data_IF_274807739719
#
_entry.id   IF_274807739719
#
_cell.length_a   1.000
_cell.length_b   1.000
_cell.length_c   1.000
_cell.angle_alpha   90.00
_cell.angle_beta   90.00
_cell.angle_gamma   90.00
#
_symmetry.space_group_name_H-M   'P 1'
#
loop_
_entity.id
_entity.type
_entity.pdbx_description
1 polymer ?
#
# COMPACT_ATOMS: atom_id res chain seq x y z
N UNK A 1 14.24 -8.88 22.77
CA UNK A 1 12.89 -9.28 22.79
C UNK A 1 12.72 -10.03 24.07
N UNK A 2 11.65 -9.57 24.74
CA UNK A 2 11.10 -11.01 25.64
C UNK A 2 9.80 -11.77 25.21
N UNK A 3 9.57 -12.35 24.62
CA UNK A 3 8.63 -13.13 24.29
C UNK A 3 7.96 -14.20 25.02
N UNK A 4 8.18 -14.11 26.43
CA UNK A 4 7.44 -15.28 27.35
C UNK A 4 8.50 -16.09 28.34
N UNK A 5 8.11 -17.16 28.49
CA UNK A 5 8.35 -18.12 29.14
C UNK A 5 8.52 -19.33 28.80
N UNK A 6 9.40 -20.48 28.68
CA UNK A 6 9.31 -21.52 28.22
C UNK A 6 8.53 -22.35 29.69
N UNK A 7 8.01 -23.75 29.39
CA UNK A 7 7.55 -24.71 30.03
C UNK A 7 8.22 -24.87 31.64
N UNK A 8 9.48 -24.75 31.37
CA UNK A 8 10.32 -24.62 33.18
C UNK A 8 10.49 -23.62 33.86
N UNK A 9 9.84 -22.34 33.39
CA UNK A 9 9.65 -21.31 33.53
C UNK A 9 10.88 -20.24 33.31
N UNK A 10 11.13 -20.44 33.00
CA UNK A 10 12.72 -19.74 32.06
C UNK A 10 12.08 -18.53 31.58
N UNK A 11 13.03 -17.62 31.40
CA UNK A 11 12.58 -16.53 29.89
C UNK A 11 13.03 -17.17 28.84
N UNK A 12 11.92 -16.98 27.99
CA UNK A 12 12.00 -16.59 26.60
C UNK A 12 12.21 -15.64 25.58
N UNK A 13 13.98 -15.53 25.40
CA UNK A 13 13.95 -14.20 24.93
C UNK A 13 14.78 -14.55 23.14
N UNK A 14 14.25 -13.27 22.49
CA UNK A 14 14.96 -13.78 21.03
C UNK A 14 15.66 -12.45 20.66
N UNK A 15 17.06 -12.52 20.22
CA UNK A 15 17.89 -11.59 19.90
C UNK A 15 17.17 -10.56 19.04
N UNK A 16 17.40 -9.30 19.15
CA UNK A 16 16.80 -8.48 18.14
C UNK A 16 17.62 -7.51 16.40
N UNK A 17 18.66 -8.75 16.69
CA UNK A 17 19.68 -8.71 15.31
C UNK A 17 19.03 -10.04 14.68
N UNK A 18 18.43 -11.31 15.36
CA UNK A 18 18.23 -12.32 14.84
C UNK A 18 16.81 -11.39 13.48
N UNK A 19 16.53 -10.24 13.67
CA UNK A 19 15.66 -9.87 12.77
C UNK A 19 16.15 -9.41 11.04
N UNK A 20 17.10 -8.62 11.80
CA UNK A 20 18.11 -8.22 10.67
C UNK A 20 18.10 -8.92 9.47
N UNK A 21 18.04 -8.20 8.43
CA UNK A 21 17.90 -9.70 7.07
C UNK A 21 17.41 -10.73 7.22
N UNK A 22 16.58 -10.84 8.31
CA UNK A 22 15.87 -12.00 8.46
C UNK A 22 14.88 -12.22 7.97
N UNK A 23 13.95 -13.16 7.83
CA UNK A 23 12.82 -13.83 7.48
C UNK A 23 11.73 -14.58 8.39
N UNK A 24 11.01 -13.29 8.90
CA UNK A 24 10.16 -14.66 10.46
C UNK A 24 8.89 -14.81 10.26
N UNK A 25 8.32 -15.87 10.18
CA UNK A 25 6.97 -15.81 9.63
C UNK A 25 6.25 -16.79 11.18
N UNK A 26 5.21 -15.96 11.44
CA UNK A 26 4.32 -16.07 12.67
C UNK A 26 2.87 -16.81 11.98
N UNK A 27 2.87 -18.08 12.03
CA UNK A 27 1.53 -18.69 12.08
C UNK A 27 0.89 -19.44 13.66
N UNK A 28 -0.69 -19.73 13.27
CA UNK A 28 -1.39 -20.03 14.57
C UNK A 28 -2.82 -19.68 13.65
N UNK A 29 -3.79 -20.33 14.32
CA UNK A 29 -5.19 -20.27 13.95
C UNK A 29 -5.55 -18.90 14.33
N UNK A 30 -6.63 -18.79 14.12
CA UNK A 30 -7.61 -17.47 14.75
C UNK A 30 -7.73 -17.53 16.11
N UNK A 31 -7.67 -16.85 16.87
CA UNK A 31 -8.08 -16.59 18.04
C UNK A 31 -6.30 -17.09 18.93
N UNK A 32 -5.48 -17.33 18.54
CA UNK A 32 -4.26 -18.29 19.32
C UNK A 32 -3.05 -16.55 19.32
N UNK A 33 -3.19 -15.64 19.29
CA UNK A 33 -2.48 -14.71 19.59
C UNK A 33 -1.32 -14.14 19.15
N UNK A 34 -1.56 -14.57 17.50
CA UNK A 34 -0.19 -14.17 16.66
C UNK A 34 -0.21 -12.71 16.46
N UNK A 35 -1.35 -11.80 15.97
CA UNK A 35 -1.26 -10.43 16.44
C UNK A 35 -0.64 -9.61 17.48
N UNK A 36 -0.61 -10.52 18.87
CA UNK A 36 -0.45 -10.65 20.25
C UNK A 36 1.11 -10.33 20.12
N UNK A 37 1.39 -11.50 19.58
CA UNK A 37 3.44 -11.23 19.68
C UNK A 37 3.67 -11.18 18.17
N UNK A 38 3.45 -10.33 17.23
CA UNK A 38 4.26 -9.77 16.82
C UNK A 38 3.92 -8.57 17.18
N UNK A 39 2.88 -7.84 17.97
CA UNK A 39 2.77 -6.34 18.63
C UNK A 39 4.32 -6.39 19.46
N UNK A 40 4.41 -7.24 19.89
CA UNK A 40 5.22 -7.68 21.34
C UNK A 40 6.69 -7.20 20.52
N UNK A 41 7.00 -8.38 19.85
CA UNK A 41 7.72 -7.98 19.21
C UNK A 41 8.24 -6.51 18.29
N UNK A 42 7.44 -5.94 17.36
CA UNK A 42 7.34 -4.67 16.78
C UNK A 42 7.83 -3.35 18.21
N UNK A 43 6.92 -3.53 19.28
CA UNK A 43 6.75 -2.76 20.52
C UNK A 43 8.85 -2.92 21.25
N UNK A 44 8.92 -4.16 21.25
CA UNK A 44 10.28 -3.88 21.87
C UNK A 44 11.22 -3.40 20.08
N UNK A 45 11.16 -3.82 19.28
CA UNK A 45 12.06 -3.51 17.99
C UNK A 45 12.33 -1.80 18.32
N UNK A 46 11.05 -1.16 18.21
CA UNK A 46 10.88 0.17 18.14
C UNK A 46 11.11 1.36 19.18
N UNK A 47 11.08 0.31 20.47
CA UNK A 47 11.90 0.52 21.75
C UNK A 47 13.65 1.27 21.20
N UNK A 48 13.70 0.07 20.69
CA UNK A 48 15.19 0.18 20.43
C UNK A 48 15.27 0.74 19.30
N UNK A 49 14.38 1.61 18.33
CA UNK A 49 14.51 2.43 17.67
C UNK A 49 15.18 2.17 16.31
N UNK A 50 14.50 0.65 16.24
CA UNK A 50 14.69 -0.07 14.89
C UNK A 50 13.41 0.82 13.94
N UNK A 51 13.80 1.31 12.49
CA UNK A 51 12.35 1.41 11.88
C UNK A 51 11.33 0.14 11.56
N UNK A 52 10.07 0.61 11.42
CA UNK A 52 8.77 -0.82 11.65
C UNK A 52 8.26 -0.12 10.44
N UNK A 53 8.09 -0.89 9.26
CA UNK A 53 6.70 -0.37 8.77
C UNK A 53 5.80 -1.46 8.78
N UNK A 54 4.25 -1.95 8.78
CA UNK A 54 3.22 -2.33 8.62
C UNK A 54 2.40 -2.58 7.92
N UNK A 55 1.89 -3.24 7.18
CA UNK A 55 0.69 -3.31 6.51
C UNK A 55 -0.23 -3.98 7.00
N UNK A 56 -1.05 -3.64 7.82
CA UNK A 56 -2.10 -3.53 8.32
C UNK A 56 -3.70 -3.98 7.86
N UNK A 57 -3.81 -5.46 7.04
CA UNK A 57 -4.53 -5.88 6.68
C UNK A 57 -5.97 -5.49 7.37
N UNK A 58 -5.62 -5.94 8.52
CA UNK A 58 -7.30 -6.35 9.33
C UNK A 58 -7.21 -5.09 10.86
N UNK A 59 -6.10 -4.07 10.41
CA UNK A 59 -6.33 -2.87 11.63
C UNK A 59 -6.44 -2.91 12.77
N UNK A 60 -5.19 -3.97 13.64
CA UNK A 60 -5.02 -4.97 14.55
C UNK A 60 -3.83 -3.83 15.37
N UNK A 61 -2.78 -2.86 14.32
CA UNK A 61 -2.00 -2.36 14.62
C UNK A 61 -2.07 -0.91 14.44
N UNK A 62 -3.26 -0.50 15.44
CA UNK A 62 -2.93 0.94 15.51
C UNK A 62 -2.03 1.80 17.02
N UNK A 63 -2.11 2.69 16.84
CA UNK A 63 -1.30 3.87 17.74
C UNK A 63 -1.32 2.89 19.22
N UNK A 64 -2.13 2.86 19.57
CA UNK A 64 -2.70 2.25 21.06
C UNK A 64 -2.03 0.82 21.35
N UNK A 65 -1.55 -0.08 20.41
CA UNK A 65 -1.19 -1.25 20.56
C UNK A 65 0.32 -1.46 20.36
N UNK A 66 1.08 -0.23 20.74
CA UNK A 66 2.39 -0.51 20.29
C UNK A 66 3.27 0.32 20.62
N UNK A 67 2.75 1.18 21.29
CA UNK A 67 3.67 2.18 21.78
C UNK A 67 2.72 3.91 22.27
N UNK A 68 4.05 4.25 22.37
CA UNK A 68 3.47 6.23 22.73
C UNK A 68 3.02 6.57 21.30
N UNK A 69 2.14 7.18 21.13
CA UNK A 69 1.61 7.42 19.52
C UNK A 69 2.72 8.45 19.02
N UNK A 70 3.16 8.71 19.65
CA UNK A 70 4.48 10.13 19.43
C UNK A 70 4.95 9.45 18.39
N UNK A 71 5.59 8.01 18.39
CA UNK A 71 6.21 7.63 17.29
C UNK A 71 5.76 7.02 16.23
N UNK A 72 4.47 6.82 16.14
CA UNK A 72 3.89 5.71 15.33
C UNK A 72 2.75 6.82 14.19
N UNK A 73 3.63 6.62 12.99
CA UNK A 73 2.51 7.41 11.97
C UNK A 73 1.21 6.39 11.38
N UNK A 74 -0.01 6.36 11.60
CA UNK A 74 -0.55 5.67 10.75
C UNK A 74 -1.03 6.45 9.77
N UNK A 75 -1.57 5.72 8.23
CA UNK A 75 -1.54 6.12 7.33
C UNK A 75 -2.75 5.29 6.88
N UNK A 76 -4.10 5.91 6.15
CA UNK A 76 -5.44 5.01 6.03
C UNK A 76 -5.44 5.60 4.49
N UNK A 77 -5.40 4.78 3.74
CA UNK A 77 -5.27 5.04 2.17
C UNK A 77 -6.76 5.47 1.92
N UNK A 78 -7.13 6.16 1.46
CA UNK A 78 -8.04 7.70 0.57
C UNK A 78 -8.77 8.13 1.47
N UNK A 79 -8.06 8.45 3.50
CA UNK A 79 -8.55 9.09 3.84
C UNK A 79 -6.80 10.26 4.36
N UNK A 80 -6.20 10.22 5.05
CA UNK A 80 -4.73 10.90 5.36
C UNK A 80 -3.75 10.29 4.34
N UNK A 81 -3.99 9.25 4.02
CA UNK A 81 -2.62 8.37 2.95
C UNK A 81 -3.14 8.41 0.98
N UNK A 82 -3.19 9.71 0.45
CA UNK A 82 -3.33 9.84 -1.29
C UNK A 82 -1.66 9.73 -2.11
N UNK A 83 -1.76 9.64 -2.85
CA UNK A 83 -0.99 9.67 -3.79
C UNK A 83 -1.26 10.06 -5.52
N UNK A 84 -0.19 10.75 -6.02
CA UNK A 84 -0.77 10.99 -7.33
C UNK A 84 -0.33 10.19 -8.30
N UNK A 85 -1.16 10.22 -9.58
CA UNK A 85 -0.74 9.34 -10.51
C UNK A 85 1.01 9.49 -11.10
N UNK A 86 1.65 10.95 -10.76
CA UNK A 86 2.88 11.36 -11.41
C UNK A 86 3.51 10.88 -10.64
N UNK A 87 3.03 10.73 -8.96
CA UNK A 87 4.02 10.21 -8.06
C UNK A 87 4.40 8.56 -8.10
N UNK A 88 3.25 7.97 -8.37
CA UNK A 88 3.00 6.65 -8.91
C UNK A 88 3.82 5.84 -10.03
N UNK A 89 3.80 7.03 -10.80
CA UNK A 89 4.85 7.03 -12.17
C UNK A 89 3.59 5.42 -13.02
N UNK A 90 4.11 5.18 -14.20
CA UNK A 90 3.68 4.47 -15.65
C UNK A 90 3.91 3.27 -15.09
N UNK A 91 5.10 2.55 -14.88
CA UNK A 91 4.96 1.11 -14.98
C UNK A 91 4.55 0.79 -13.66
N UNK A 92 4.64 0.92 -11.92
CA UNK A 92 3.69 1.01 -11.25
C UNK A 92 1.92 1.05 -11.53
N UNK A 93 1.80 1.76 -12.25
CA UNK A 93 0.69 2.09 -12.83
C UNK A 93 -0.45 1.47 -13.25
N UNK A 94 0.73 0.55 -14.46
CA UNK A 94 0.29 -0.46 -15.28
C UNK A 94 0.26 -1.81 -14.86
N UNK A 95 1.16 -2.05 -13.82
CA UNK A 95 1.25 -3.36 -13.11
C UNK A 95 -0.02 -3.10 -12.24
N UNK A 96 0.17 -2.42 -11.39
CA UNK A 96 -1.55 -2.01 -10.66
C UNK A 96 -3.02 -3.16 -11.80
N UNK A 97 -2.95 -1.94 -13.32
CA UNK A 97 -4.09 -2.00 -13.63
C UNK A 97 -3.81 -3.66 -14.64
N UNK A 98 -2.72 -4.12 -14.75
CA UNK A 98 -3.11 -5.51 -15.19
C UNK A 98 -2.97 -6.70 -14.29
N UNK A 99 -2.25 -6.42 -13.16
CA UNK A 99 -1.77 -7.66 -12.45
C UNK A 99 -3.15 -7.77 -10.74
N UNK A 100 -3.51 -6.66 -10.75
CA UNK A 100 -4.54 -6.14 -9.06
C UNK A 100 -5.91 -6.23 -9.94
N UNK A 101 -6.05 -5.35 -11.26
CA UNK A 101 -7.18 -5.39 -11.92
C UNK A 101 -7.62 -5.92 -13.42
N UNK A 102 -6.67 -6.61 -13.31
CA UNK A 102 -6.18 -7.71 -14.82
C UNK A 102 -7.39 -6.92 -15.77
N UNK A 103 -6.42 -6.08 -15.97
CA UNK A 103 -6.89 -5.54 -17.43
C UNK A 103 -5.82 -6.30 -18.61
N UNK A 104 -6.60 -6.66 -19.49
CA UNK A 104 -6.01 -7.42 -21.00
C UNK A 104 -4.46 -6.48 -21.02
N UNK A 105 -4.00 -7.16 -21.58
CA UNK A 105 -2.44 -6.35 -22.22
C UNK A 105 -2.58 -5.48 -23.19
N UNK A 106 -3.51 -6.33 -24.20
CA UNK A 106 -3.84 -4.79 -25.34
C UNK A 106 -4.96 -3.89 -24.94
N UNK A 107 -5.67 -3.66 -23.49
CA UNK A 107 -5.98 -2.56 -23.07
C UNK A 107 -4.88 -1.83 -22.71
N UNK A 108 -3.62 -2.54 -22.05
CA UNK A 108 -2.51 -1.94 -21.24
C UNK A 108 -1.48 -0.77 -22.13
N UNK A 109 -1.40 -1.93 -23.94
CA UNK A 109 -0.58 -0.62 -24.50
C UNK A 109 -1.40 0.69 -24.90
N UNK A 110 -2.81 0.31 -24.78
CA UNK A 110 -3.44 1.76 -25.48
C UNK A 110 -3.61 2.85 -24.06
N UNK A 111 -3.12 1.95 -22.66
CA UNK A 111 -2.98 3.08 -21.66
C UNK A 111 -1.88 3.63 -21.42
N UNK A 112 -0.34 2.93 -22.35
CA UNK A 112 0.68 3.71 -22.08
C UNK A 112 0.58 4.66 -23.35
N UNK A 113 -0.11 4.43 -24.38
CA UNK A 113 -0.36 5.33 -24.80
C UNK A 113 -1.11 6.83 -24.87
N UNK A 114 -1.92 6.17 -24.32
CA UNK A 114 -2.53 7.75 -23.14
C UNK A 114 -1.98 8.29 -22.46
N UNK A 115 -0.90 7.84 -21.81
CA UNK A 115 0.03 8.37 -20.55
C UNK A 115 0.84 9.28 -21.09
N UNK A 116 1.74 8.35 -21.81
CA UNK A 116 2.44 9.35 -22.26
C UNK A 116 2.91 10.73 -23.25
N UNK A 117 1.62 11.32 -23.53
CA UNK A 117 0.94 12.71 -24.20
C UNK A 117 0.66 13.43 -22.52
N UNK A 118 0.50 13.00 -21.91
CA UNK A 118 0.12 13.50 -20.42
C UNK A 118 0.76 13.36 -19.83
N UNK A 119 1.62 12.93 -19.37
CA UNK A 119 3.33 12.73 -18.88
C UNK A 119 3.86 14.56 -19.33
N UNK A 120 4.38 14.41 -21.17
CA UNK A 120 4.99 15.01 -21.72
C UNK A 120 3.86 16.33 -21.30
N UNK A 121 2.70 16.84 -20.66
CA UNK A 121 2.39 18.05 -20.61
C UNK A 121 2.03 18.43 -19.36
N UNK A 122 3.04 17.22 -17.93
CA UNK A 122 3.55 17.79 -16.80
C UNK A 122 2.71 17.28 -15.33
N UNK A 123 1.21 16.94 -16.43
CA UNK A 123 0.44 16.35 -15.10
C UNK A 123 -0.29 14.79 -15.66
N UNK A 124 -0.38 13.54 -15.05
CA UNK A 124 -0.86 12.59 -15.28
C UNK A 124 -1.97 12.80 -13.97
N UNK A 125 -3.44 12.68 -14.51
CA UNK A 125 -4.51 12.46 -13.42
C UNK A 125 -5.46 11.71 -13.96
N UNK A 126 -6.22 11.41 -13.31
CA UNK A 126 -7.34 10.08 -13.86
C UNK A 126 -8.23 10.62 -14.55
N UNK A 127 -8.44 12.00 -14.03
CA UNK A 127 -9.50 13.06 -15.32
C UNK A 127 -8.79 12.91 -16.83
N UNK A 128 -7.55 13.15 -16.47
CA UNK A 128 -6.77 13.53 -17.65
C UNK A 128 -6.84 12.09 -18.32
N UNK A 129 -6.81 11.22 -17.62
CA UNK A 129 -6.76 9.52 -18.62
C UNK A 129 -7.63 9.33 -19.19
N UNK A 130 -9.03 9.50 -18.44
CA UNK A 130 -10.37 9.63 -18.53
C UNK A 130 -10.73 9.97 -19.74
N UNK A 131 -10.82 11.42 -20.00
CA UNK A 131 -10.58 12.54 -21.21
C UNK A 131 -10.01 11.88 -22.27
N UNK A 132 -8.83 11.55 -22.20
CA UNK A 132 -7.99 10.66 -23.35
C UNK A 132 -8.69 9.25 -23.56
N UNK A 133 -9.11 8.87 -22.99
CA UNK A 133 -10.14 7.79 -23.22
C UNK A 133 -10.94 7.73 -24.35
N UNK A 134 -12.04 8.65 -23.76
CA UNK A 134 -13.07 9.62 -24.32
C UNK A 134 -12.68 10.36 -25.68
N UNK A 135 -12.03 10.97 -25.52
CA UNK A 135 -11.40 11.59 -27.06
C UNK A 135 -10.66 10.88 -28.05
N UNK A 136 -10.06 9.79 -27.65
CA UNK A 136 -8.94 8.79 -28.66
C UNK A 136 -9.94 7.85 -29.41
N UNK A 137 -9.99 7.61 -30.64
CA UNK A 137 -9.86 6.27 -31.32
C UNK A 137 -9.62 5.29 -30.93
N UNK A 138 -9.96 4.85 -29.73
CA UNK A 138 -10.17 3.01 -29.25
C UNK A 138 -11.08 2.72 -29.25
N UNK A 139 -10.61 0.87 -29.05
CA UNK A 139 -11.66 0.15 -29.31
C UNK A 139 -12.87 0.10 -28.34
N UNK A 140 -14.33 0.18 -28.59
CA UNK A 140 -15.18 0.07 -27.02
C UNK A 140 -15.08 -0.66 -26.02
N UNK A 141 -14.69 -1.79 -26.29
CA UNK A 141 -14.51 -2.76 -25.21
C UNK A 141 -13.09 -2.44 -24.35
N UNK A 142 -11.91 -1.92 -24.83
CA UNK A 142 -11.22 -1.21 -24.48
C UNK A 142 -11.44 -0.51 -23.42
N UNK A 143 -11.98 0.52 -24.13
CA UNK A 143 -12.46 1.92 -23.43
C UNK A 143 -13.65 1.58 -22.38
N UNK A 144 -14.64 0.52 -22.25
CA UNK A 144 -15.03 0.07 -21.18
C UNK A 144 -14.40 -0.58 -20.14
N UNK A 145 -13.23 -1.60 -20.59
CA UNK A 145 -12.53 -2.02 -19.55
C UNK A 145 -11.88 -1.11 -19.01
N UNK A 146 -11.18 -0.05 -19.39
CA UNK A 146 -9.91 1.12 -18.89
C UNK A 146 -11.33 2.28 -17.96
N UNK A 147 -12.06 2.27 -18.57
CA UNK A 147 -13.17 3.40 -17.81
C UNK A 147 -13.69 2.64 -16.40
N UNK A 148 -13.98 1.49 -16.26
CA UNK A 148 -14.29 0.71 -15.09
C UNK A 148 -13.50 0.70 -13.83
N UNK A 149 -12.30 0.71 -14.52
CA UNK A 149 -10.88 0.17 -13.57
C UNK A 149 -10.66 1.89 -13.27
N UNK A 150 -10.49 3.34 -13.80
CA UNK A 150 -10.84 4.48 -13.52
C UNK A 150 -11.71 4.58 -12.32
N UNK A 151 -13.00 4.20 -12.80
CA UNK A 151 -13.90 4.54 -11.57
C UNK A 151 -13.36 3.96 -10.42
N UNK A 152 -13.33 2.14 -10.34
CA UNK A 152 -12.85 1.68 -8.94
C UNK A 152 -11.74 2.58 -8.34
N UNK A 153 -10.68 2.63 -8.97
CA UNK A 153 -9.39 3.56 -8.81
C UNK A 153 -10.29 5.05 -7.75
N UNK A 154 -10.89 5.65 -8.66
CA UNK A 154 -11.52 6.74 -8.02
C UNK A 154 -12.67 6.31 -6.34
N UNK A 155 -12.99 5.61 -6.52
CA UNK A 155 -13.82 4.89 -5.85
C UNK A 155 -13.17 4.67 -4.58
N UNK A 156 -11.99 4.21 -4.38
CA UNK A 156 -11.10 3.94 -3.37
C UNK A 156 -10.75 5.02 -2.85
N UNK A 157 -10.74 6.45 -3.40
CA UNK A 157 -10.30 7.43 -2.59
C UNK A 157 -8.37 8.09 -2.95
N UNK A 158 -7.56 6.97 -3.01
CA UNK A 158 -6.39 6.62 -2.86
C UNK A 158 -6.04 7.67 -3.94
N UNK A 159 -6.26 7.88 -4.54
CA UNK A 159 -5.68 8.79 -5.82
C UNK A 159 -6.24 10.09 -5.89
N UNK A 160 -5.32 10.78 -5.95
CA UNK A 160 -5.19 12.93 -5.85
C UNK A 160 -4.98 12.72 -7.45
N UNK A 161 -6.44 13.79 -7.63
CA UNK A 161 -5.70 14.51 -9.22
C UNK A 161 -4.86 15.97 -8.63
N UNK A 162 -4.68 16.40 -7.33
CA UNK A 162 -4.08 17.78 -7.45
C UNK A 162 -2.77 17.32 -6.19
N UNK A 163 -1.80 18.25 -6.94
CA UNK A 163 -0.57 17.76 -5.60
C UNK A 163 -0.98 18.21 -4.38
N UNK A 164 -1.88 19.20 -4.12
CA UNK A 164 -1.30 19.56 -2.41
C UNK A 164 -2.10 18.62 -1.38
N UNK A 165 -3.29 17.69 -2.46
CA UNK A 165 -3.89 16.67 -1.46
C UNK A 165 -3.28 15.29 -1.91
N UNK A 166 -1.35 15.02 -2.15
CA UNK A 166 -0.94 14.40 -1.88
C UNK A 166 -0.13 13.87 -0.21
N UNK A 167 -0.40 12.96 0.11
CA UNK A 167 0.50 12.99 1.42
C UNK A 167 1.79 13.01 1.00
N UNK A 168 2.73 14.03 1.47
CA UNK A 168 3.81 14.11 1.27
C UNK A 168 4.89 13.55 3.03
N UNK A 169 5.93 12.51 2.96
CA UNK A 169 6.81 12.46 3.67
C UNK A 169 8.15 13.15 3.84
#
# INVERSE_FOLDING_TARGET
>A
ILVGKTRSGNAFVLDAEDFDGGLTVITGKKGTGKSHLSKLILKDLVGYGAPCLVFDVNGEYGASGIGDGKRIVTLVPGDNFKVTLDYVGLDVFLGLMEQTMSLPSNSGWELRRIWEPLQAKGSVTIRGIRNQIFSSRINEYVKDALVRRLDALEGSGLFADLPNEHTAF
#
